data_IF_705702490413
#
_entry.id   IF_705702490413
#
_cell.length_a   1.000
_cell.length_b   1.000
_cell.length_c   1.000
_cell.angle_alpha   90.00
_cell.angle_beta   90.00
_cell.angle_gamma   90.00
#
_symmetry.space_group_name_H-M   'P 1'
#
loop_
_entity.id
_entity.type
_entity.pdbx_description
1 polymer ?
#
# COMPACT_ATOMS: atom_id res chain seq x y z
N UNK A 1 9.55 -2.42 -27.64
CA UNK A 1 8.92 -3.56 -27.13
C UNK A 1 9.37 -4.39 -25.44
N UNK A 2 8.74 -3.82 -24.64
CA UNK A 2 9.21 -4.58 -22.98
C UNK A 2 8.36 -6.32 -23.35
N UNK A 3 9.57 -6.76 -23.27
CA UNK A 3 9.53 -8.33 -23.17
C UNK A 3 8.57 -8.49 -21.80
N UNK A 4 7.66 -8.71 -21.66
CA UNK A 4 6.94 -8.79 -20.32
C UNK A 4 7.03 -9.73 -20.02
N UNK A 5 7.74 -10.39 -18.64
CA UNK A 5 7.78 -11.82 -18.12
C UNK A 5 6.35 -12.33 -18.46
N UNK A 6 5.84 -13.38 -18.32
CA UNK A 6 4.77 -14.23 -18.29
C UNK A 6 4.47 -14.04 -17.01
N UNK A 7 4.83 -14.24 -15.68
CA UNK A 7 4.70 -14.03 -14.44
C UNK A 7 4.10 -12.53 -14.48
N UNK A 8 4.52 -11.51 -14.96
CA UNK A 8 4.54 -10.27 -15.18
C UNK A 8 2.87 -10.09 -15.73
N UNK A 9 2.60 -10.64 -16.88
CA UNK A 9 1.01 -11.24 -17.55
C UNK A 9 0.89 -11.50 -16.65
N UNK A 10 0.53 -12.70 -16.46
CA UNK A 10 -0.55 -13.05 -15.07
C UNK A 10 -0.91 -12.03 -13.85
N UNK A 11 0.53 -11.90 -13.17
CA UNK A 11 -0.22 -10.47 -12.04
C UNK A 11 -0.92 -9.70 -12.84
N UNK A 12 -0.51 -8.92 -13.64
CA UNK A 12 -1.53 -7.39 -14.48
C UNK A 12 -2.76 -7.95 -14.72
N UNK A 13 -2.83 -9.30 -15.19
CA UNK A 13 -4.45 -9.69 -15.73
C UNK A 13 -5.01 -10.14 -14.34
N UNK A 14 -4.10 -10.65 -13.63
CA UNK A 14 -4.78 -10.79 -12.30
C UNK A 14 -5.80 -9.87 -11.31
N UNK A 15 -4.89 -8.82 -11.56
CA UNK A 15 -5.11 -7.20 -10.64
C UNK A 15 -6.08 -6.91 -11.81
N UNK A 16 -6.14 -6.90 -13.23
CA UNK A 16 -7.19 -6.12 -14.26
C UNK A 16 -8.61 -6.83 -13.71
N UNK A 17 -8.60 -8.78 -13.36
CA UNK A 17 -9.84 -9.13 -13.12
C UNK A 17 -10.32 -8.56 -11.94
N UNK A 18 -9.59 -8.65 -10.69
CA UNK A 18 -10.01 -7.90 -9.47
C UNK A 18 -10.46 -6.73 -9.28
N UNK A 19 -10.50 -6.02 -10.02
CA UNK A 19 -11.36 -4.70 -10.53
C UNK A 19 -12.61 -4.93 -11.16
N UNK A 20 -13.25 -5.73 -11.34
CA UNK A 20 -14.83 -6.47 -11.47
C UNK A 20 -15.17 -7.52 -10.70
N UNK A 21 -13.82 -8.80 -10.53
CA UNK A 21 -14.56 -10.03 -9.76
C UNK A 21 -14.29 -9.86 -8.45
N UNK A 22 -14.81 -10.43 -7.38
CA UNK A 22 -14.18 -10.25 -5.98
C UNK A 22 -13.31 -11.60 -5.83
N UNK A 23 -12.18 -11.44 -5.07
CA UNK A 23 -11.74 -12.52 -5.23
C UNK A 23 -11.71 -13.92 -4.91
N UNK A 24 -12.43 -14.20 -3.97
CA UNK A 24 -13.14 -15.54 -3.64
C UNK A 24 -14.12 -16.64 -5.31
N UNK A 25 -14.65 -15.70 -6.23
CA UNK A 25 -15.37 -15.62 -7.36
C UNK A 25 -14.36 -16.12 -8.72
N UNK A 26 -13.01 -16.05 -8.41
CA UNK A 26 -12.29 -15.27 -9.40
C UNK A 26 -11.40 -16.94 -9.49
N UNK A 27 -11.28 -17.71 -10.45
CA UNK A 27 -10.58 -18.80 -10.73
C UNK A 27 -9.41 -18.60 -11.61
N UNK A 28 -8.45 -19.73 -11.90
CA UNK A 28 -7.34 -20.04 -12.55
C UNK A 28 -7.77 -19.67 -14.02
N UNK A 29 -9.01 -20.54 -14.30
CA UNK A 29 -9.51 -20.43 -15.28
C UNK A 29 -9.75 -19.13 -16.34
N UNK A 30 -10.57 -18.52 -15.46
CA UNK A 30 -10.71 -16.71 -16.22
C UNK A 30 -9.19 -15.79 -16.06
N UNK A 31 -7.90 -16.37 -15.40
CA UNK A 31 -6.40 -15.48 -15.33
C UNK A 31 -6.37 -15.94 -16.81
N UNK A 32 -6.02 -17.07 -16.94
CA UNK A 32 -5.59 -17.86 -18.40
C UNK A 32 -6.14 -17.58 -19.38
N UNK A 33 -7.42 -17.82 -19.81
CA UNK A 33 -8.08 -17.46 -20.52
C UNK A 33 -8.05 -16.31 -20.92
N UNK A 34 -7.99 -15.08 -19.98
CA UNK A 34 -7.97 -13.55 -19.86
C UNK A 34 -6.26 -13.54 -21.04
N UNK A 35 -5.40 -14.09 -19.88
CA UNK A 35 -4.39 -13.82 -20.63
C UNK A 35 -3.60 -14.66 -21.75
N UNK A 36 -3.81 -15.53 -22.10
CA UNK A 36 -4.28 -16.49 -23.72
C UNK A 36 -2.85 -17.98 -23.37
N UNK A 37 -2.29 -17.57 -22.13
CA UNK A 37 -1.52 -18.74 -21.86
C UNK A 37 -2.66 -20.37 -21.67
N UNK A 38 -1.95 -21.42 -20.91
CA UNK A 38 -1.97 -22.46 -20.79
C UNK A 38 -2.24 -22.76 -19.15
N UNK A 39 -2.94 -23.24 -18.54
CA UNK A 39 -2.69 -24.09 -17.40
C UNK A 39 -1.55 -24.34 -17.23
N UNK A 40 -0.98 -25.43 -17.44
CA UNK A 40 0.44 -25.75 -17.03
C UNK A 40 1.24 -24.57 -16.98
N UNK A 41 1.51 -23.58 -17.92
CA UNK A 41 1.91 -21.96 -18.07
C UNK A 41 2.30 -21.55 -16.53
N UNK A 42 0.46 -21.62 -16.27
CA UNK A 42 0.42 -20.41 -14.80
C UNK A 42 1.06 -21.62 -13.62
N UNK A 43 0.99 -22.82 -14.13
CA UNK A 43 1.71 -23.97 -12.73
C UNK A 43 3.20 -23.54 -12.71
N UNK A 44 3.82 -23.07 -13.79
CA UNK A 44 4.78 -22.93 -13.70
C UNK A 44 5.37 -21.58 -12.65
N UNK A 45 4.68 -20.67 -12.35
CA UNK A 45 5.00 -19.51 -12.12
C UNK A 45 3.64 -19.59 -10.22
N UNK A 46 2.48 -20.68 -10.48
CA UNK A 46 2.10 -19.79 -9.08
C UNK A 46 1.26 -21.37 -9.11
N UNK A 47 1.24 -21.70 -7.77
CA UNK A 47 0.77 -22.58 -7.35
C UNK A 47 -0.83 -22.69 -7.33
N UNK A 48 -1.67 -21.78 -7.40
CA UNK A 48 -2.89 -21.90 -6.90
C UNK A 48 -3.06 -19.90 -7.22
N UNK A 49 -4.58 -19.35 -7.31
CA UNK A 49 -4.95 -18.29 -6.93
C UNK A 49 -4.33 -17.73 -5.61
N UNK A 50 -4.66 -18.62 -4.54
CA UNK A 50 -3.77 -18.15 -3.61
C UNK A 50 -2.22 -17.43 -3.05
N UNK A 51 -1.49 -18.72 -4.01
CA UNK A 51 0.21 -18.54 -4.05
C UNK A 51 0.09 -17.40 -4.51
N UNK A 52 -0.63 -16.88 -6.24
CA UNK A 52 -0.73 -15.88 -6.81
C UNK A 52 -0.97 -14.61 -6.06
N UNK A 53 -2.21 -14.51 -5.06
CA UNK A 53 -2.30 -13.28 -4.52
C UNK A 53 -1.45 -13.01 -3.11
N UNK A 54 -0.59 -14.08 -2.27
CA UNK A 54 0.37 -14.13 -1.85
C UNK A 54 1.23 -13.39 -1.91
N UNK A 55 2.01 -13.72 -3.67
CA UNK A 55 3.05 -13.21 -3.67
C UNK A 55 3.07 -11.65 -4.55
N UNK A 56 1.88 -11.26 -5.05
CA UNK A 56 1.24 -10.16 -5.56
C UNK A 56 1.39 -9.05 -4.13
N UNK A 57 0.72 -9.62 -3.18
CA UNK A 57 1.14 -9.16 -1.62
C UNK A 57 2.24 -7.91 -1.48
N UNK A 58 3.17 -9.25 -1.39
CA UNK A 58 5.13 -9.14 -0.95
C UNK A 58 4.97 -7.90 -1.78
N UNK A 59 5.18 -8.38 -3.39
CA UNK A 59 5.31 -7.18 -4.31
C UNK A 59 5.14 -5.50 -3.99
N UNK A 60 3.38 -5.67 -3.74
CA UNK A 60 2.73 -4.32 -3.58
C UNK A 60 3.06 -3.92 -2.22
N UNK A 61 3.39 -4.28 -1.11
CA UNK A 61 4.18 -4.00 0.23
C UNK A 61 5.17 -3.30 0.09
N UNK A 62 6.38 -3.73 -0.69
CA UNK A 62 7.67 -3.33 -1.08
C UNK A 62 7.58 -2.16 -1.97
N UNK A 63 6.45 -2.19 -3.12
CA UNK A 63 6.31 -0.95 -3.47
C UNK A 63 6.11 -0.18 -3.04
N UNK A 64 4.92 0.04 -2.30
CA UNK A 64 4.16 0.95 -0.83
C UNK A 64 5.05 1.60 0.32
N UNK A 65 5.66 0.49 0.47
CA UNK A 65 7.15 1.26 1.09
C UNK A 65 8.22 2.00 0.69
N UNK A 66 8.51 1.40 -0.54
CA UNK A 66 9.36 2.34 -1.42
C UNK A 66 9.45 4.11 -1.61
N UNK A 67 8.20 4.43 -1.08
CA UNK A 67 8.03 5.77 -1.48
C UNK A 67 8.45 6.44 -0.21
N UNK A 68 8.33 5.68 0.67
CA UNK A 68 9.26 6.15 2.03
C UNK A 68 10.57 5.72 1.90
N UNK A 69 11.08 7.03 0.76
CA UNK A 69 12.58 6.57 0.64
C UNK A 69 13.51 7.06 1.78
N UNK A 70 14.50 6.49 2.02
CA UNK A 70 15.27 6.87 2.76
C UNK A 70 16.38 8.04 2.41
N UNK A 71 16.21 9.43 2.57
CA UNK A 71 16.82 10.37 2.52
C UNK A 71 17.90 10.20 3.40
N UNK A 72 18.46 8.95 3.34
CA UNK A 72 20.16 8.81 3.84
C UNK A 72 21.26 9.78 3.13
N UNK A 73 21.51 11.11 3.45
CA UNK A 73 22.19 12.20 3.35
C UNK A 73 22.01 13.49 3.01
N UNK A 74 21.02 13.80 3.87
CA UNK A 74 20.73 15.24 4.20
C UNK A 74 20.26 15.55 5.67
N UNK A 75 21.39 15.74 5.65
CA UNK A 75 21.69 16.49 7.25
C UNK A 75 20.69 17.09 8.29
N UNK A 76 20.51 16.86 9.31
CA UNK A 76 20.76 16.91 10.52
C UNK A 76 20.42 18.86 10.91
N UNK A 77 20.16 19.25 10.40
CA UNK A 77 20.09 20.72 10.50
C UNK A 77 18.82 21.10 9.44
N UNK A 78 18.10 21.21 10.35
CA UNK A 78 16.22 22.19 10.32
C UNK A 78 15.71 21.25 9.23
N UNK A 79 15.12 20.15 10.45
CA UNK A 79 13.56 19.94 10.48
C UNK A 79 12.73 20.54 10.13
N UNK A 80 12.53 20.97 8.44
CA UNK A 80 11.34 21.38 8.48
C UNK A 80 10.49 20.28 8.02
N UNK A 81 9.84 19.89 8.40
CA UNK A 81 8.68 18.71 7.62
C UNK A 81 8.10 19.25 6.16
N UNK A 82 9.18 19.56 5.49
CA UNK A 82 8.43 19.74 3.88
C UNK A 82 8.15 17.65 3.71
N UNK A 83 7.12 16.83 4.26
CA UNK A 83 6.77 16.18 4.46
C UNK A 83 5.54 15.46 3.38
N UNK A 84 4.89 16.97 2.77
CA UNK A 84 4.28 16.67 2.20
C UNK A 84 3.86 16.71 0.70
N UNK A 85 4.81 16.85 0.06
CA UNK A 85 4.74 16.36 -1.39
C UNK A 85 5.44 14.92 -1.89
N UNK A 86 6.17 13.89 -1.49
CA UNK A 86 6.45 13.17 -2.46
C UNK A 86 6.41 11.98 -1.79
N UNK A 87 6.50 11.71 -0.48
CA UNK A 87 6.03 10.06 -0.01
C UNK A 87 4.58 9.73 0.22
N UNK A 88 4.01 10.47 1.22
CA UNK A 88 2.70 10.62 1.18
C UNK A 88 1.10 10.75 -0.02
N UNK A 89 2.05 11.79 -0.74
CA UNK A 89 1.33 11.59 -2.52
C UNK A 89 1.69 10.06 -3.00
N UNK A 90 2.96 9.91 -3.02
CA UNK A 90 3.26 8.47 -3.37
C UNK A 90 2.62 7.52 -3.40
N UNK A 91 2.77 7.44 -1.86
CA UNK A 91 1.50 6.18 -1.18
C UNK A 91 0.05 6.36 -1.22
N UNK A 92 -0.75 7.33 -1.75
CA UNK A 92 -1.91 7.61 -1.62
C UNK A 92 -2.41 7.47 -3.46
N UNK A 93 -1.29 7.62 -4.90
CA UNK A 93 -1.35 7.41 -5.88
C UNK A 93 -1.09 5.33 -5.62
N UNK A 94 0.16 5.36 -5.21
CA UNK A 94 0.09 3.71 -5.05
C UNK A 94 -1.40 2.58 -4.80
N UNK A 95 -2.04 3.29 -3.23
CA UNK A 95 -3.40 2.87 -2.65
C UNK A 95 -4.32 3.47 -4.50
N UNK A 96 -4.18 4.55 -4.78
CA UNK A 96 -5.70 4.41 -5.70
C UNK A 96 -5.27 3.53 -7.27
N UNK A 97 -3.59 3.68 -7.56
CA UNK A 97 -3.22 2.20 -8.47
C UNK A 97 -3.67 0.65 -8.48
N UNK A 98 -3.92 0.53 -7.07
CA UNK A 98 -3.87 -0.84 -6.65
C UNK A 98 -5.19 -1.15 -5.86
N UNK A 99 -6.27 -0.16 -6.20
CA UNK A 99 -7.90 0.16 -5.69
C UNK A 99 -8.74 -1.24 -5.11
N UNK A 100 -8.20 -1.83 -6.17
CA UNK A 100 -9.83 -3.08 -5.88
C UNK A 100 -8.64 -4.09 -5.07
N UNK A 101 -7.20 -4.20 -4.89
CA UNK A 101 -6.46 -5.08 -4.48
C UNK A 101 -6.69 -4.84 -2.97
N UNK A 102 -6.11 -3.62 -2.78
CA UNK A 102 -6.50 -2.67 -1.09
C UNK A 102 -7.89 -3.40 -0.82
N UNK A 103 -8.81 -2.59 -1.46
CA UNK A 103 -9.91 -2.98 -1.09
C UNK A 103 -10.75 -4.65 -0.75
N UNK A 104 -10.29 -5.26 -1.35
CA UNK A 104 -9.90 -7.23 -1.07
C UNK A 104 -9.34 -7.34 0.37
N UNK A 105 -8.20 -6.63 0.12
CA UNK A 105 -7.28 -6.64 1.83
C UNK A 105 -7.65 -6.10 3.18
N UNK A 106 -7.79 -5.14 3.01
CA UNK A 106 -7.86 -4.04 3.63
C UNK A 106 -9.52 -4.89 4.91
N UNK A 107 -9.92 -6.14 4.33
CA UNK A 107 -11.08 -6.31 4.97
C UNK A 107 -10.63 -7.42 5.74
N UNK A 108 -8.93 -8.21 6.20
CA UNK A 108 -8.46 -9.03 5.90
C UNK A 108 -7.65 -8.46 7.76
N UNK A 109 -7.62 -8.75 8.84
CA UNK A 109 -6.80 -8.53 10.07
C UNK A 109 -6.00 -8.69 9.87
N UNK A 110 -5.42 -9.69 9.20
CA UNK A 110 -3.71 -10.44 8.79
C UNK A 110 -3.55 -9.62 8.20
N UNK A 111 -3.55 -8.99 7.16
CA UNK A 111 -3.00 -8.30 5.69
C UNK A 111 -2.84 -6.64 6.90
N UNK A 112 -3.68 -6.40 7.58
CA UNK A 112 -3.93 -5.08 8.44
C UNK A 112 -2.60 -5.20 9.15
N UNK A 113 -2.68 -6.11 9.62
CA UNK A 113 -1.36 -6.04 10.67
C UNK A 113 -0.03 -6.52 10.03
N UNK A 114 -0.62 -7.27 9.43
CA UNK A 114 1.19 -7.39 8.08
C UNK A 114 1.55 -5.77 7.62
N UNK A 115 0.69 -5.25 7.34
CA UNK A 115 1.53 -3.37 6.55
C UNK A 115 1.36 -3.08 7.48
N UNK A 116 0.92 -2.96 8.85
CA UNK A 116 1.45 -1.96 9.93
C UNK A 116 2.98 -2.47 10.50
N UNK A 117 2.74 -4.05 10.65
CA UNK A 117 4.49 -4.30 11.32
C UNK A 117 5.65 -3.77 9.83
N UNK A 118 5.02 -3.65 8.54
CA UNK A 118 6.40 -3.77 7.39
C UNK A 118 6.68 -2.22 7.46
N UNK A 119 5.39 -1.28 8.08
CA UNK A 119 5.65 -0.17 7.80
C UNK A 119 6.12 0.44 8.93
N UNK A 120 6.20 -0.14 9.89
CA UNK A 120 6.78 0.40 11.43
C UNK A 120 7.96 0.20 11.54
N UNK A 121 8.52 -1.07 10.94
CA UNK A 121 9.93 -1.27 10.74
C UNK A 121 10.58 -0.64 9.41
N UNK A 122 9.84 -0.18 8.31
CA UNK A 122 10.69 0.92 7.30
C UNK A 122 10.75 2.05 8.27
N UNK A 123 10.30 2.39 8.67
CA UNK A 123 9.95 4.00 9.54
C UNK A 123 10.84 3.40 10.83
N UNK A 124 10.93 3.15 11.29
CA UNK A 124 11.80 2.83 12.50
C UNK A 124 13.73 2.42 12.46
N UNK A 125 13.71 2.30 11.24
CA UNK A 125 15.33 2.25 10.07
C UNK A 125 15.33 3.56 9.83
N UNK A 126 14.26 4.04 8.99
CA UNK A 126 14.63 5.50 8.63
C UNK A 126 15.07 6.87 10.04
N UNK A 127 13.63 6.40 10.65
CA UNK A 127 13.75 7.51 11.55
C UNK A 127 14.43 7.25 13.38
N UNK A 128 15.00 6.10 12.83
CA UNK A 128 15.64 5.91 14.88
C UNK A 128 14.90 6.15 15.97
N UNK A 129 13.65 6.11 15.15
CA UNK A 129 12.56 6.84 16.65
C UNK A 129 11.11 5.94 16.94
N UNK A 130 11.25 4.74 17.80
CA UNK A 130 10.40 4.03 18.01
C UNK A 130 8.80 4.41 18.11
N UNK A 131 8.74 5.28 19.19
CA UNK A 131 7.20 6.16 19.13
C UNK A 131 6.67 6.72 17.83
N UNK A 132 7.70 7.80 17.07
CA UNK A 132 7.24 7.71 15.87
C UNK A 132 6.96 6.82 15.08
N UNK A 133 7.73 5.39 14.79
CA UNK A 133 7.45 4.69 14.18
C UNK A 133 6.23 3.62 14.45
N UNK A 134 5.52 3.66 15.40
CA UNK A 134 4.72 3.46 15.99
C UNK A 134 3.21 3.85 15.84
N UNK A 135 3.42 5.36 16.06
CA UNK A 135 2.56 6.12 15.58
C UNK A 135 2.24 6.55 14.16
N UNK A 136 2.99 6.74 13.22
CA UNK A 136 3.19 6.76 12.11
C UNK A 136 2.42 5.69 10.98
N UNK A 137 2.82 4.30 11.18
CA UNK A 137 2.40 2.95 10.72
C UNK A 137 0.86 3.08 11.31
N UNK A 138 0.82 2.85 12.05
CA UNK A 138 -0.64 2.40 12.64
C UNK A 138 -1.60 3.27 12.44
N UNK A 139 -1.18 4.66 12.34
CA UNK A 139 -2.22 6.13 11.99
C UNK A 139 -2.04 5.98 10.35
N UNK A 140 -1.09 6.02 9.86
CA UNK A 140 -0.78 5.34 8.42
C UNK A 140 -1.99 4.46 7.63
N UNK A 141 -1.51 3.83 8.30
CA UNK A 141 -2.65 2.34 7.29
C UNK A 141 -4.10 2.48 8.09
N UNK A 142 -4.27 2.71 9.12
CA UNK A 142 -5.84 2.61 9.54
C UNK A 142 -6.50 4.12 8.39
N UNK A 143 -5.82 4.90 8.20
CA UNK A 143 -6.34 6.39 7.62
C UNK A 143 -6.67 6.07 6.41
N UNK A 144 -5.14 5.61 5.53
CA UNK A 144 -5.49 4.94 4.51
C UNK A 144 -6.67 3.66 3.89
N UNK A 145 -7.01 2.92 5.33
CA UNK A 145 -7.49 1.63 5.26
C UNK A 145 -9.32 2.45 5.33
N UNK A 146 -9.66 3.18 5.61
CA UNK A 146 -11.06 3.85 5.70
C UNK A 146 -11.49 4.85 4.76
N UNK A 147 -10.11 5.37 4.00
CA UNK A 147 -9.81 6.35 2.66
C UNK A 147 -10.56 5.29 1.15
N UNK A 148 -9.86 4.22 1.71
CA UNK A 148 -10.21 2.69 0.62
C UNK A 148 -11.81 2.26 0.81
N UNK A 149 -12.32 1.95 2.40
CA UNK A 149 -13.88 1.81 2.70
C UNK A 149 -14.42 2.98 2.06
N UNK A 150 -14.24 3.97 2.26
CA UNK A 150 -14.60 5.10 1.48
C UNK A 150 -15.52 4.89 -0.10
N UNK A 151 -14.37 4.09 -0.61
CA UNK A 151 -14.28 4.22 -1.92
C UNK A 151 -13.11 5.29 -2.79
N UNK A 152 -12.33 6.09 -1.75
CA UNK A 152 -11.49 6.90 -2.62
C UNK A 152 -12.01 7.73 -3.18
N UNK A 153 -13.30 8.52 -2.65
CA UNK A 153 -13.99 9.58 -2.95
C UNK A 153 -12.69 11.22 -3.12
N UNK A 154 -11.88 11.23 -1.62
CA UNK A 154 -11.19 12.29 -2.02
C UNK A 154 -9.65 12.11 -2.91
N UNK A 155 -9.48 13.10 -3.59
CA UNK A 155 -7.60 13.43 -4.36
C UNK A 155 -6.82 12.62 -3.54
N UNK A 156 -5.92 11.75 -4.43
CA UNK A 156 -4.77 11.19 -3.89
C UNK A 156 -4.16 12.72 -2.77
N UNK A 157 -4.15 13.76 -3.55
CA UNK A 157 -3.18 15.47 -2.99
C UNK A 157 -4.23 15.88 -2.02
N UNK A 158 -5.18 15.86 -1.63
CA UNK A 158 -5.61 16.15 -0.52
C UNK A 158 -5.58 15.14 0.84
N UNK A 159 -5.90 13.79 0.29
CA UNK A 159 -5.54 12.61 1.37
C UNK A 159 -3.64 13.10 1.77
N UNK A 160 -3.18 13.42 0.92
CA UNK A 160 -1.80 13.40 1.59
C UNK A 160 -1.54 14.40 2.17
N UNK A 161 -2.02 15.47 1.62
CA UNK A 161 -2.04 16.63 2.76
C UNK A 161 -2.51 16.47 3.77
N UNK A 162 -3.56 15.88 4.35
CA UNK A 162 -4.13 15.73 5.28
C UNK A 162 -3.66 14.79 6.34
N UNK A 163 -2.84 13.71 5.59
CA UNK A 163 -2.32 12.39 6.70
C UNK A 163 -0.93 13.46 7.26
N UNK A 164 -0.37 13.79 6.13
CA UNK A 164 1.03 15.04 6.78
C UNK A 164 0.94 15.48 7.73
N UNK A 165 -0.60 16.34 7.77
CA UNK A 165 -0.65 17.13 8.81
C UNK A 165 -0.54 16.17 10.21
N UNK A 166 -1.47 15.39 10.24
CA UNK A 166 -2.08 14.56 11.27
C UNK A 166 -0.36 13.90 12.25
N UNK A 167 0.34 13.65 11.23
CA UNK A 167 1.76 13.45 11.46
C UNK A 167 2.76 14.05 12.33
N UNK A 168 2.09 15.41 12.01
CA UNK A 168 3.06 16.83 12.79
C UNK A 168 2.42 17.39 13.49
N UNK A 169 0.76 17.16 14.03
CA UNK A 169 -0.13 17.76 14.99
C UNK A 169 0.49 17.78 16.28
N UNK A 170 0.21 18.76 17.03
CA UNK A 170 0.37 18.48 18.23
C UNK A 170 -0.71 18.64 19.43
N UNK A 171 -1.27 17.39 19.47
CA UNK A 171 -2.41 17.31 19.75
C UNK A 171 -2.69 17.71 20.92
N UNK A 172 -1.76 17.95 21.98
CA UNK A 172 -2.05 19.11 23.08
C UNK A 172 -2.65 20.42 22.86
N UNK A 173 -2.82 21.03 21.69
CA UNK A 173 -2.61 22.43 21.86
C UNK A 173 -4.67 22.46 21.82
N UNK A 174 -5.67 21.09 21.48
CA UNK A 174 -6.77 20.78 21.23
C UNK A 174 -7.38 20.52 22.68
N UNK A 175 -6.76 19.92 23.88
CA UNK A 175 -6.79 19.77 25.10
C UNK A 175 -7.09 21.19 25.90
N UNK A 176 -6.19 21.97 25.68
CA UNK A 176 -5.84 22.81 26.84
C UNK A 176 -7.01 24.63 26.85
N UNK A 177 -7.98 24.27 26.11
CA UNK A 177 -9.13 24.98 25.68
C UNK A 177 -10.43 24.89 26.48
N UNK A 178 -10.11 23.26 26.97
CA UNK A 178 -11.28 22.87 27.97
C UNK A 178 -10.77 22.16 29.48
N UNK A 179 -9.84 22.92 30.34
CA UNK A 179 -9.26 23.22 31.81
C UNK A 179 -8.97 24.44 32.17
#
# INVERSE_FOLDING_TARGET
MNNLSTRSVIINTFLDLLNNTPFEKLTVKQIVDKTGISRSTFYLHFYDKYDLMEQVTENIIDEFLSHYQSNSKKQMEKIEFDLVNNSTLGICLHILEFKSFYKEQFNKSKFIHLLCESLYNHLLNIYSYEGYAIFASYGTVGYLSKWVYEGCERSPKQVAVELANIGTTNWTRHTAQNF
#
